data_IF_624180798514
#
_entry.id   IF_624180798514
#
_cell.length_a   1.000
_cell.length_b   1.000
_cell.length_c   1.000
_cell.angle_alpha   90.00
_cell.angle_beta   90.00
_cell.angle_gamma   90.00
#
_symmetry.space_group_name_H-M   'P 1'
#
loop_
_entity.id
_entity.type
_entity.pdbx_description
1 polymer ?
#
# COMPACT_ATOMS: atom_id res chain seq x y z
N UNK A 1 -0.72 21.06 -8.33
CA UNK A 1 -1.74 20.27 -8.13
C UNK A 1 -2.51 19.83 -6.77
N UNK A 2 -3.34 19.41 -6.87
CA UNK A 2 -4.52 19.65 -5.57
C UNK A 2 -4.15 18.09 -4.37
N UNK A 3 -4.13 18.67 -2.94
CA UNK A 3 -3.91 17.88 -2.08
C UNK A 3 -4.70 16.76 -1.90
N UNK A 4 -3.63 15.79 -1.93
CA UNK A 4 -4.66 13.90 -1.76
C UNK A 4 -3.97 13.28 -3.21
N UNK A 5 -4.91 12.38 -3.48
CA UNK A 5 -4.58 11.66 -4.59
C UNK A 5 -4.25 12.14 -6.12
N UNK A 6 -3.39 12.16 -6.75
CA UNK A 6 -3.00 12.39 -8.01
C UNK A 6 -4.44 12.09 -8.74
N UNK A 7 -4.68 13.03 -9.73
CA UNK A 7 -5.92 12.85 -10.53
C UNK A 7 -5.69 11.74 -11.39
N UNK A 8 -6.65 10.85 -12.33
CA UNK A 8 -6.35 9.70 -12.85
C UNK A 8 -5.87 10.48 -14.10
N UNK A 9 -6.24 11.49 -15.03
CA UNK A 9 -5.87 11.70 -16.13
C UNK A 9 -4.25 12.23 -16.02
N UNK A 10 -3.99 12.86 -14.99
CA UNK A 10 -2.31 12.82 -14.49
C UNK A 10 -1.56 11.59 -14.14
N UNK A 11 -2.25 10.97 -13.42
CA UNK A 11 -1.60 9.49 -13.12
C UNK A 11 -1.06 8.52 -14.32
N UNK A 12 -2.84 8.49 -15.40
CA UNK A 12 -2.47 7.70 -16.31
C UNK A 12 -1.43 8.40 -17.40
N UNK A 13 -1.10 9.40 -17.56
CA UNK A 13 -0.81 9.90 -18.21
C UNK A 13 0.99 10.16 -18.46
N UNK A 14 1.02 10.40 -16.75
CA UNK A 14 2.51 10.76 -16.50
C UNK A 14 3.01 9.61 -15.11
N UNK A 15 1.98 8.45 -15.39
CA UNK A 15 2.77 7.80 -14.50
C UNK A 15 2.59 6.57 -15.04
N UNK A 16 1.52 5.80 -15.46
CA UNK A 16 0.95 4.47 -15.76
C UNK A 16 1.29 4.19 -17.10
N UNK A 17 1.44 5.55 -18.02
CA UNK A 17 1.99 5.24 -19.66
C UNK A 17 3.27 4.64 -19.19
N UNK A 18 3.96 5.55 -18.82
CA UNK A 18 5.74 5.45 -19.08
C UNK A 18 6.53 3.79 -18.40
N UNK A 19 5.33 3.63 -17.06
CA UNK A 19 5.25 2.57 -16.91
C UNK A 19 4.75 1.25 -17.85
N UNK A 20 3.80 1.37 -17.98
CA UNK A 20 3.75 0.42 -18.96
C UNK A 20 4.02 -0.52 -20.11
N UNK A 21 5.18 0.73 -20.28
CA UNK A 21 6.09 0.74 -21.23
C UNK A 21 7.55 -0.38 -21.21
N UNK A 22 7.38 -0.17 -19.63
CA UNK A 22 8.51 -1.36 -19.19
C UNK A 22 8.66 -2.24 -18.23
N UNK A 23 7.24 -2.56 -18.11
CA UNK A 23 6.88 -3.60 -16.85
C UNK A 23 6.69 -5.01 -17.55
N UNK A 24 7.14 -5.13 -18.94
CA UNK A 24 6.22 -6.76 -19.13
C UNK A 24 5.51 -7.35 -19.35
N UNK A 25 5.55 -7.94 -19.59
CA UNK A 25 4.25 -9.50 -19.22
C UNK A 25 3.93 -9.92 -18.09
N UNK A 26 4.87 -10.25 -17.30
CA UNK A 26 4.36 -10.25 -15.61
C UNK A 26 3.48 -9.62 -15.14
N UNK A 27 3.36 -7.98 -15.30
CA UNK A 27 2.72 -7.54 -14.43
C UNK A 27 1.33 -7.20 -14.86
N UNK A 28 0.22 -8.17 -14.67
CA UNK A 28 -1.15 -8.53 -15.24
C UNK A 28 -1.91 -7.41 -15.04
N UNK A 29 -1.60 -6.73 -13.45
CA UNK A 29 -2.93 -5.80 -13.01
C UNK A 29 -2.08 -4.79 -12.70
N UNK A 30 -2.08 -3.40 -13.50
CA UNK A 30 -2.20 -2.36 -12.81
C UNK A 30 -2.50 -1.26 -13.50
N UNK A 31 -3.35 -0.55 -12.87
CA UNK A 31 -4.66 0.23 -13.70
C UNK A 31 -5.37 1.47 -12.55
N UNK A 32 -5.65 2.57 -13.64
CA UNK A 32 -6.52 3.54 -12.59
C UNK A 32 -7.44 3.20 -12.03
N UNK A 33 -7.71 3.21 -10.20
CA UNK A 33 -8.69 2.84 -9.31
C UNK A 33 -8.04 1.38 -8.70
N UNK A 34 -7.18 1.26 -9.02
CA UNK A 34 -6.41 -0.47 -8.05
C UNK A 34 -5.47 0.02 -7.59
N UNK A 35 -5.64 -0.33 -5.94
CA UNK A 35 -4.72 -0.04 -4.76
C UNK A 35 -4.01 -1.50 -4.27
N UNK A 36 -3.83 -2.08 -5.78
CA UNK A 36 -3.37 -3.65 -5.72
C UNK A 36 -2.95 -3.56 -7.01
N UNK A 37 -1.09 -3.90 -7.00
CA UNK A 37 -0.89 -4.29 -8.62
C UNK A 37 -0.24 -6.11 -8.23
N UNK A 38 -0.46 -6.83 -9.58
CA UNK A 38 -0.75 -8.27 -9.71
C UNK A 38 0.51 -8.51 -10.53
N UNK A 39 1.34 -9.35 -10.09
CA UNK A 39 2.35 -10.13 -10.41
C UNK A 39 2.45 -11.60 -10.99
N UNK A 40 2.34 -12.19 -12.16
CA UNK A 40 2.69 -13.35 -12.47
C UNK A 40 4.07 -14.10 -12.17
N UNK A 41 4.00 -14.83 -11.34
CA UNK A 41 4.72 -15.94 -10.68
C UNK A 41 5.18 -17.33 -10.85
N UNK A 42 4.06 -17.81 -11.75
CA UNK A 42 4.16 -19.14 -12.45
C UNK A 42 5.30 -19.72 -13.07
N UNK A 43 6.43 -18.33 -14.23
CA UNK A 43 7.64 -19.03 -14.13
C UNK A 43 8.54 -19.38 -13.16
N UNK A 44 8.07 -19.05 -11.99
CA UNK A 44 9.40 -19.24 -10.71
C UNK A 44 8.80 -20.39 -9.99
N UNK A 45 7.75 -20.99 -10.90
CA UNK A 45 7.43 -22.97 -10.53
C UNK A 45 6.50 -22.60 -8.77
N UNK A 46 6.00 -21.34 -9.11
CA UNK A 46 4.58 -21.13 -7.82
C UNK A 46 3.49 -20.82 -8.57
N UNK A 47 2.71 -21.36 -7.97
CA UNK A 47 1.21 -21.57 -8.85
C UNK A 47 0.23 -21.07 -8.27
N UNK A 48 0.27 -19.69 -7.46
CA UNK A 48 0.00 -18.17 -7.13
C UNK A 48 0.36 -16.91 -8.04
N UNK A 49 -0.42 -16.16 -7.52
CA UNK A 49 -0.56 -14.45 -7.84
C UNK A 49 0.68 -13.41 -6.74
N UNK A 50 1.16 -13.05 -6.59
CA UNK A 50 1.99 -12.26 -6.27
C UNK A 50 1.19 -10.63 -6.16
N UNK A 51 1.10 -10.20 -4.88
CA UNK A 51 0.24 -9.13 -4.77
C UNK A 51 1.19 -8.25 -3.86
N UNK A 52 0.98 -6.79 -4.57
CA UNK A 52 1.84 -5.78 -4.20
C UNK A 52 0.56 -4.49 -3.75
N UNK A 53 0.59 -3.88 -2.62
CA UNK A 53 -0.05 -2.85 -2.26
C UNK A 53 0.81 -1.86 -1.19
N UNK A 54 0.97 -0.91 -1.75
CA UNK A 54 1.78 0.18 -1.18
C UNK A 54 0.72 1.66 -0.40
N UNK A 55 1.08 1.92 0.46
CA UNK A 55 -0.05 2.86 1.25
C UNK A 55 1.16 4.16 2.14
N UNK A 56 0.64 5.25 2.29
CA UNK A 56 1.47 6.34 2.69
C UNK A 56 0.60 7.02 3.60
N UNK A 57 0.99 8.01 4.67
CA UNK A 57 0.50 8.76 5.94
C UNK A 57 0.25 7.80 6.76
N UNK A 58 -1.35 8.38 7.28
CA UNK A 58 -1.93 7.55 8.59
C UNK A 58 -2.09 5.89 8.05
N UNK A 59 -1.90 5.40 9.49
CA UNK A 59 -1.59 4.00 9.21
C UNK A 59 -1.32 2.87 7.91
N UNK A 60 -0.55 3.29 7.63
CA UNK A 60 -0.08 3.17 5.99
C UNK A 60 0.29 1.24 6.07
N UNK A 61 0.54 0.62 7.12
CA UNK A 61 0.86 -0.72 7.39
C UNK A 61 -0.65 -1.73 6.94
N UNK A 62 -1.91 -0.91 7.94
CA UNK A 62 -2.88 -1.52 8.11
C UNK A 62 -3.62 -0.95 6.59
N UNK A 63 -3.44 -0.22 6.33
CA UNK A 63 -4.48 0.18 4.70
C UNK A 63 -3.96 -0.63 3.64
N UNK A 64 -2.50 -1.22 3.25
CA UNK A 64 -1.42 -1.62 2.94
C UNK A 64 -2.34 -3.44 2.59
N UNK A 65 -2.63 -3.96 4.24
CA UNK A 65 -2.82 -4.93 4.47
C UNK A 65 -4.09 -5.27 3.84
N UNK A 66 -4.90 -4.44 3.96
CA UNK A 66 -6.86 -4.38 4.39
C UNK A 66 -6.65 -4.15 2.36
N UNK A 67 -5.66 -3.74 1.70
CA UNK A 67 -6.35 -3.66 0.62
C UNK A 67 -5.48 -4.99 -0.70
N UNK A 68 -4.70 -6.26 0.62
CA UNK A 68 -4.32 -7.19 -0.22
C UNK A 68 -5.26 -8.18 -0.04
N UNK A 69 -5.93 -7.95 1.26
CA UNK A 69 -6.94 -8.47 1.90
C UNK A 69 -8.22 -8.30 0.31
N UNK A 70 -8.85 -7.48 0.24
CA UNK A 70 -9.14 -6.46 -0.15
C UNK A 70 -9.40 -7.43 -2.01
N UNK A 71 -8.30 -7.98 -2.26
CA UNK A 71 -7.76 -8.45 -3.28
C UNK A 71 -7.91 -9.87 -3.69
N UNK A 72 -8.10 -10.66 -2.75
CA UNK A 72 -8.61 -11.77 -2.03
C UNK A 72 -7.30 -12.77 -1.47
N UNK A 73 -5.92 -11.90 -1.77
CA UNK A 73 -4.75 -12.25 -1.09
C UNK A 73 -4.47 -12.55 0.81
N UNK A 74 -3.44 -13.23 0.91
CA UNK A 74 -3.36 -13.18 2.27
C UNK A 74 -1.63 -13.01 2.00
N UNK A 75 -1.64 -11.41 3.44
CA UNK A 75 -0.38 -11.09 3.44
C UNK A 75 0.63 -11.64 4.04
N UNK A 76 1.91 -11.32 3.24
CA UNK A 76 2.98 -12.47 4.16
C UNK A 76 3.94 -11.42 4.73
N UNK A 77 4.55 -10.35 4.17
CA UNK A 77 5.70 -9.21 4.85
C UNK A 77 5.45 -7.94 4.23
N UNK A 78 5.92 -7.17 4.96
CA UNK A 78 5.97 -5.84 4.59
C UNK A 78 6.58 -5.26 4.35
N UNK A 79 8.00 -3.89 3.93
CA UNK A 79 8.77 -2.98 3.87
C UNK A 79 8.39 -1.70 3.69
N UNK A 80 9.21 -1.13 4.56
CA UNK A 80 8.90 0.60 4.86
C UNK A 80 9.88 1.32 4.00
N UNK A 81 9.63 2.85 3.88
CA UNK A 81 10.21 3.92 3.67
C UNK A 81 10.30 4.55 4.43
N UNK A 82 10.96 5.15 5.26
CA UNK A 82 11.03 6.55 5.82
C UNK A 82 11.72 7.90 5.55
N UNK A 83 11.14 8.80 5.26
CA UNK A 83 11.62 9.81 5.15
C UNK A 83 11.84 10.72 6.21
N UNK A 84 12.99 11.34 7.22
CA UNK A 84 12.99 12.25 7.99
C UNK A 84 13.38 13.11 7.83
N UNK A 85 12.66 14.63 8.33
CA UNK A 85 13.22 15.68 8.50
C UNK A 85 14.48 16.38 8.63
N UNK A 86 15.71 16.90 8.47
CA UNK A 86 16.77 17.27 9.09
C UNK A 86 16.88 17.80 10.08
N UNK A 87 15.68 18.54 10.51
CA UNK A 87 15.58 18.81 11.92
C UNK A 87 14.68 17.83 13.31
N UNK A 88 14.43 17.06 12.71
CA UNK A 88 14.28 15.90 13.29
C UNK A 88 14.89 15.61 14.37
N UNK A 89 14.86 15.03 15.30
CA UNK A 89 15.06 14.50 16.37
C UNK A 89 15.55 13.04 16.89
N UNK A 90 16.13 12.33 16.82
CA UNK A 90 15.99 10.86 17.50
C UNK A 90 14.59 10.05 17.69
N UNK A 91 14.39 10.71 18.70
CA UNK A 91 12.62 10.80 19.25
C UNK A 91 11.74 10.11 18.30
N UNK A 92 11.84 11.45 17.49
CA UNK A 92 10.62 11.08 16.25
C UNK A 92 11.03 9.83 15.40
N UNK A 93 11.64 9.33 15.15
CA UNK A 93 12.14 8.37 14.84
C UNK A 93 11.69 6.86 15.44
N UNK A 94 11.75 7.13 16.77
CA UNK A 94 11.13 6.37 17.90
C UNK A 94 9.89 5.69 17.98
N UNK A 95 9.41 6.88 17.94
CA UNK A 95 7.62 7.26 17.81
C UNK A 95 7.16 6.90 16.14
N UNK A 96 7.54 7.13 15.46
CA UNK A 96 7.29 6.71 14.10
C UNK A 96 7.61 4.90 13.99
N UNK A 97 8.83 4.53 14.20
CA UNK A 97 8.87 2.96 14.11
C UNK A 97 7.95 1.93 15.40
N UNK A 98 7.42 3.06 16.88
CA UNK A 98 6.70 2.54 17.67
C UNK A 98 5.35 2.44 17.12
N UNK A 99 4.89 3.18 16.41
CA UNK A 99 3.28 3.33 15.61
C UNK A 99 3.57 2.04 14.79
N UNK A 100 4.56 1.78 13.74
CA UNK A 100 4.52 0.66 12.54
C UNK A 100 4.53 -0.52 13.58
N UNK A 101 5.61 -0.77 14.58
CA UNK A 101 5.28 -1.73 15.75
C UNK A 101 4.21 -2.17 16.18
N UNK A 102 3.33 -1.26 16.51
CA UNK A 102 2.00 -1.60 16.89
C UNK A 102 1.01 -1.88 15.68
N UNK A 103 0.88 -1.47 14.72
CA UNK A 103 0.10 -2.11 13.15
C UNK A 103 0.78 -3.35 13.02
N UNK A 104 2.05 -3.95 12.90
CA UNK A 104 2.27 -5.23 12.55
C UNK A 104 2.13 -5.99 13.63
N UNK A 105 1.73 -5.58 14.88
CA UNK A 105 1.51 -6.75 16.23
C UNK A 105 0.15 -7.15 15.89
N UNK A 106 -0.99 -5.86 15.47
CA UNK A 106 -2.18 -6.04 15.22
C UNK A 106 -2.58 -6.84 13.81
N UNK A 107 -1.98 -6.59 12.91
CA UNK A 107 -2.04 -7.48 11.52
C UNK A 107 -1.38 -8.77 11.33
N UNK A 108 -0.55 -8.51 12.33
CA UNK A 108 0.52 -10.05 12.45
C UNK A 108 1.19 -10.38 11.03
N UNK A 109 1.88 -9.65 10.66
CA UNK A 109 2.38 -9.20 9.12
C UNK A 109 3.64 -8.35 9.48
N UNK A 110 4.50 -9.14 9.27
CA UNK A 110 6.01 -8.76 10.09
C UNK A 110 6.89 -7.59 9.13
N UNK A 111 7.21 -6.65 9.28
CA UNK A 111 8.56 -5.53 8.65
C UNK A 111 9.56 -6.31 7.93
N UNK A 112 9.72 -7.10 7.15
CA UNK A 112 10.77 -7.64 6.83
C UNK A 112 11.47 -6.53 6.59
N UNK A 113 12.30 -5.63 6.00
CA UNK A 113 13.07 -4.61 6.28
C UNK A 113 12.68 -3.46 5.16
N UNK A 114 13.26 -2.29 5.53
CA UNK A 114 12.57 -0.75 4.89
C UNK A 114 14.07 0.19 4.58
N UNK A 115 13.81 1.39 4.53
CA UNK A 115 14.85 2.34 4.10
C UNK A 115 14.62 3.43 5.20
N UNK A 116 15.90 3.94 5.76
CA UNK A 116 15.24 5.13 6.49
C UNK A 116 16.24 6.24 5.98
N UNK A 117 16.05 6.98 5.82
CA UNK A 117 16.73 8.34 5.50
C UNK A 117 16.42 9.84 5.84
N UNK A 118 17.09 11.05 5.80
CA UNK A 118 17.09 12.29 6.16
C UNK A 118 17.28 13.40 5.03
N UNK A 119 15.85 13.99 4.88
CA UNK A 119 16.01 14.81 3.52
C UNK A 119 15.67 16.23 3.87
N UNK A 120 16.14 17.20 3.50
CA UNK A 120 15.51 18.80 3.36
C UNK A 120 14.00 18.90 1.92
N UNK A 121 13.73 17.50 1.84
CA UNK A 121 12.63 17.80 0.74
C UNK A 121 11.28 17.39 1.44
N UNK A 122 11.47 17.76 2.97
CA UNK A 122 10.46 17.02 3.85
C UNK A 122 10.42 17.86 5.08
N UNK A 123 9.54 18.96 5.80
CA UNK A 123 9.01 19.38 6.81
C UNK A 123 8.74 18.35 7.91
N UNK A 124 7.87 17.56 7.54
CA UNK A 124 7.67 16.03 8.58
C UNK A 124 7.97 14.87 8.09
N UNK A 125 7.84 13.85 8.82
CA UNK A 125 7.99 12.25 8.68
C UNK A 125 7.26 11.89 7.66
N UNK A 126 7.80 11.33 6.25
CA UNK A 126 6.85 10.99 5.26
C UNK A 126 6.91 9.02 5.59
N UNK A 127 6.26 8.26 5.38
CA UNK A 127 5.79 6.84 6.12
C UNK A 127 5.21 6.22 4.64
N UNK A 128 6.01 5.40 4.04
CA UNK A 128 5.58 4.36 3.26
C UNK A 128 5.79 3.43 3.60
N UNK A 129 4.73 2.15 3.65
CA UNK A 129 4.97 0.85 3.56
C UNK A 129 4.04 0.22 2.05
N UNK A 130 5.28 -0.69 2.02
CA UNK A 130 4.44 -1.87 0.73
C UNK A 130 4.15 -3.19 1.34
N UNK A 131 3.26 -3.81 0.81
CA UNK A 131 2.58 -5.07 1.61
C UNK A 131 2.80 -5.89 0.65
N UNK A 132 3.84 -7.26 0.71
CA UNK A 132 3.35 -8.60 -0.36
C UNK A 132 2.49 -9.14 -0.04
N UNK A 133 1.95 -9.81 -0.84
CA UNK A 133 0.66 -10.98 -0.44
C UNK A 133 0.52 -12.11 -1.33
N UNK A 134 0.49 -12.72 -1.23
CA UNK A 134 -0.27 -13.86 -2.30
C UNK A 134 -1.60 -14.53 -2.20
N UNK A 135 -2.20 -14.51 -3.82
CA UNK A 135 -3.28 -15.12 -3.71
C UNK A 135 -3.75 -16.34 -4.52
N UNK A 136 -4.00 -17.37 -4.31
CA UNK A 136 -4.31 -18.26 -5.36
C UNK A 136 -5.32 -18.22 -6.23
N UNK A 137 -5.44 -18.84 -7.51
CA UNK A 137 -6.23 -18.40 -8.96
C UNK A 137 -7.59 -18.05 -8.93
N UNK A 138 -7.83 -18.61 -7.82
CA UNK A 138 -9.79 -18.52 -7.55
C UNK A 138 -9.59 -17.33 -7.19
N UNK A 139 -10.11 -16.19 -8.35
CA UNK A 139 -11.28 -15.19 -8.54
C UNK A 139 -12.63 -15.28 -7.86
N UNK A 140 -12.92 -14.74 -6.61
CA UNK A 140 -14.31 -15.04 -6.52
C UNK A 140 -14.97 -14.19 -7.24
N UNK A 141 -15.53 -14.51 -8.44
CA UNK A 141 -16.31 -14.07 -9.05
C UNK A 141 -18.05 -13.10 -8.35
N UNK A 142 -18.15 -11.96 -8.43
CA UNK A 142 -18.80 -11.76 -7.88
C UNK A 142 -20.67 -11.93 -8.55
N UNK A 143 -21.76 -12.48 -7.70
CA UNK A 143 -22.84 -13.14 -8.00
C UNK A 143 -23.79 -12.41 -7.80
N UNK A 144 -25.06 -12.48 -8.70
CA UNK A 144 -26.57 -11.85 -8.29
C UNK A 144 -26.76 -12.64 -6.52
N UNK A 145 -27.23 -11.94 -5.98
CA UNK A 145 -27.32 -12.55 -4.72
C UNK A 145 -26.61 -12.38 -3.23
N UNK A 146 -25.51 -12.20 -3.46
CA UNK A 146 -24.39 -11.91 -2.95
C UNK A 146 -24.27 -11.11 -1.78
N UNK A 147 -24.15 -10.79 -0.50
CA UNK A 147 -24.81 -9.82 0.57
C UNK A 147 -23.40 -8.98 0.32
N UNK A 148 -23.56 -7.18 0.64
CA UNK A 148 -22.18 -6.56 0.76
C UNK A 148 -22.63 -6.59 1.80
N UNK A 149 -20.65 -6.93 2.53
CA UNK A 149 -20.67 -6.31 3.74
C UNK A 149 -19.70 -4.99 4.05
N UNK A 150 -20.31 -3.93 4.71
CA UNK A 150 -19.28 -2.52 5.42
C UNK A 150 -18.83 -2.86 6.77
N UNK A 151 -17.83 -2.92 6.91
CA UNK A 151 -17.28 -2.73 8.12
C UNK A 151 -16.49 -1.39 8.95
N UNK A 152 -16.84 -1.06 9.66
CA UNK A 152 -16.08 0.07 10.25
C UNK A 152 -16.77 1.49 10.12
N UNK A 153 -16.02 2.40 10.23
CA UNK A 153 -16.89 4.26 9.54
C UNK A 153 -16.50 4.57 8.35
N UNK A 154 -17.41 4.32 7.14
CA UNK A 154 -17.17 4.55 5.61
C UNK A 154 -16.90 6.46 6.07
N UNK A 155 -15.47 6.56 5.95
CA UNK A 155 -15.18 8.18 5.04
C UNK A 155 -14.17 8.84 6.65
N UNK A 156 -13.85 8.02 7.28
CA UNK A 156 -12.74 8.21 8.41
C UNK A 156 -12.01 8.91 7.94
N UNK A 157 -10.77 8.51 7.56
CA UNK A 157 -10.07 8.57 6.72
C UNK A 157 -10.30 10.53 6.32
N UNK A 158 -10.88 10.50 5.83
CA UNK A 158 -11.84 11.89 4.94
C UNK A 158 -11.92 12.98 5.78
N UNK A 159 -12.38 12.74 7.02
CA UNK A 159 -12.85 13.18 8.32
C UNK A 159 -11.46 13.84 8.71
N UNK A 160 -10.33 12.72 8.96
CA UNK A 160 -9.21 13.07 9.36
C UNK A 160 -8.61 14.29 8.80
N UNK A 161 -8.48 14.18 7.51
CA UNK A 161 -7.93 14.83 6.83
C UNK A 161 -8.23 17.15 6.78
N UNK A 162 -9.93 16.84 6.99
CA UNK A 162 -10.14 17.98 6.98
C UNK A 162 -9.90 18.60 8.67
N UNK A 163 -9.60 17.88 9.35
CA UNK A 163 -9.51 18.46 11.29
C UNK A 163 -7.91 18.86 11.90
N UNK A 164 -7.02 17.90 10.71
CA UNK A 164 -5.52 18.38 10.80
C UNK A 164 -5.49 19.82 10.29
#
# INVERSE_FOLDING_TARGET
MKLGKVSDTILSRSVLKPLNTIRGQKVTRMDIGQDVSEVDIREQGVDKTLLSATACGYMPLIKAVNNIYAAGGTPIAASDCIVMPEQAREIRIREVIAGLTRQAAVTEVPIAGGHTTVSTSVSEPVVTVTVQGLREDNRNVIEAGQHIIAAGCIGISGVKQLVE
#
